data_IF_929388978617
#
_entry.id   IF_929388978617
#
_cell.length_a   1.000
_cell.length_b   1.000
_cell.length_c   1.000
_cell.angle_alpha   90.00
_cell.angle_beta   90.00
_cell.angle_gamma   90.00
#
_symmetry.space_group_name_H-M   'P 1'
#
loop_
_entity.id
_entity.type
_entity.pdbx_description
1 polymer ?
#
# COMPACT_ATOMS: atom_id res chain seq x y z
N UNK A 1 21.38 22.93 15.90
CA UNK A 1 22.57 21.76 15.51
C UNK A 1 21.37 20.60 15.27
N UNK A 2 20.75 20.28 14.44
CA UNK A 2 19.78 18.99 14.48
C UNK A 2 21.25 17.66 13.98
N UNK A 3 21.84 16.91 14.72
CA UNK A 3 21.88 15.96 14.54
C UNK A 3 21.14 14.48 13.54
N UNK A 4 22.12 14.27 12.39
CA UNK A 4 21.77 13.32 11.74
C UNK A 4 21.29 11.87 12.53
N UNK A 5 19.62 12.02 12.33
CA UNK A 5 19.32 10.97 13.17
C UNK A 5 19.50 9.62 12.37
N UNK A 6 20.18 9.11 11.34
CA UNK A 6 20.64 8.21 10.39
C UNK A 6 20.94 7.02 11.23
N UNK A 7 20.31 6.04 11.19
CA UNK A 7 21.10 4.61 11.81
C UNK A 7 21.45 3.59 10.70
N UNK A 8 22.39 3.13 10.47
CA UNK A 8 23.02 2.85 9.50
C UNK A 8 23.07 0.94 10.21
N UNK A 9 22.59 0.63 10.84
CA UNK A 9 22.53 -0.98 11.84
C UNK A 9 20.92 -1.26 11.93
N UNK A 10 20.30 -0.22 11.84
CA UNK A 10 18.60 -0.15 11.44
C UNK A 10 17.86 -0.25 9.90
N UNK A 11 19.28 0.24 9.22
CA UNK A 11 18.76 0.26 7.81
C UNK A 11 19.23 -1.17 6.91
N UNK A 12 20.75 -1.75 7.58
CA UNK A 12 20.74 -2.79 7.40
C UNK A 12 20.28 -4.05 7.84
N UNK A 13 19.18 -4.03 8.92
CA UNK A 13 18.51 -5.04 9.28
C UNK A 13 17.00 -4.88 8.98
N UNK A 14 16.19 -3.31 8.15
CA UNK A 14 15.37 -3.59 7.73
C UNK A 14 15.68 -4.34 5.74
N UNK A 15 17.09 -4.03 5.31
CA UNK A 15 16.99 -4.87 4.04
C UNK A 15 17.34 -6.28 4.24
N UNK A 16 17.92 -7.09 5.38
CA UNK A 16 17.74 -7.77 5.65
C UNK A 16 16.37 -8.65 5.77
N UNK A 17 15.44 -7.78 6.50
CA UNK A 17 14.10 -8.52 6.18
C UNK A 17 13.42 -8.47 4.88
N UNK A 18 13.68 -7.25 4.15
CA UNK A 18 13.11 -6.98 3.08
C UNK A 18 14.09 -8.22 1.95
N UNK A 19 15.01 -8.53 1.89
CA UNK A 19 15.60 -9.66 1.12
C UNK A 19 14.71 -11.62 1.74
N UNK A 20 14.58 -11.34 3.41
CA UNK A 20 14.30 -12.75 3.69
C UNK A 20 12.64 -12.44 3.05
N UNK A 21 11.73 -11.60 3.24
CA UNK A 21 10.62 -11.48 2.99
C UNK A 21 10.62 -11.78 1.03
N UNK A 22 11.13 -11.42 0.61
CA UNK A 22 11.16 -11.43 -1.07
C UNK A 22 11.91 -13.22 -1.17
N UNK A 23 12.86 -13.57 -0.48
CA UNK A 23 13.12 -15.13 -0.66
C UNK A 23 12.00 -15.90 -0.42
N UNK A 24 11.23 -15.38 0.94
CA UNK A 24 10.24 -16.84 1.16
C UNK A 24 9.02 -16.26 0.30
N UNK A 25 9.24 -15.48 -0.52
CA UNK A 25 7.96 -15.33 -1.22
C UNK A 25 7.93 -15.75 -2.68
N UNK A 26 9.61 -16.09 -3.72
CA UNK A 26 10.25 -16.36 -4.43
C UNK A 26 10.02 -18.03 -3.53
N UNK A 27 10.10 -18.36 -3.06
CA UNK A 27 10.32 -19.94 -2.39
C UNK A 27 8.70 -20.70 -1.93
N UNK A 28 8.03 -19.53 -2.35
CA UNK A 28 6.30 -19.99 -2.10
C UNK A 28 5.63 -20.86 -3.03
N UNK A 29 6.50 -20.85 -4.79
CA UNK A 29 5.40 -21.86 -5.57
C UNK A 29 5.18 -20.97 -6.67
N UNK A 30 4.59 -19.93 -6.36
CA UNK A 30 3.23 -18.94 -7.18
C UNK A 30 4.31 -18.21 -8.23
N UNK A 31 3.90 -18.81 -9.13
CA UNK A 31 4.45 -18.19 -10.88
C UNK A 31 4.28 -16.99 -10.84
N UNK A 32 2.96 -16.40 -10.49
CA UNK A 32 2.94 -14.99 -10.79
C UNK A 32 3.69 -13.95 -9.55
N UNK A 33 3.64 -14.64 -8.34
CA UNK A 33 4.09 -13.82 -7.19
C UNK A 33 5.98 -13.84 -8.00
N UNK A 34 6.42 -14.94 -8.17
CA UNK A 34 7.75 -14.76 -9.08
C UNK A 34 7.99 -13.66 -10.04
N UNK A 35 7.09 -13.81 -10.53
CA UNK A 35 7.00 -13.39 -11.76
C UNK A 35 6.57 -11.52 -11.57
N UNK A 36 6.35 -10.95 -10.79
CA UNK A 36 5.73 -9.93 -10.32
C UNK A 36 7.25 -9.14 -9.73
N UNK A 37 7.72 -10.12 -8.64
CA UNK A 37 8.64 -10.12 -7.87
C UNK A 37 10.01 -9.16 -8.84
N UNK A 38 10.41 -10.10 -9.92
CA UNK A 38 11.34 -10.08 -10.82
C UNK A 38 13.11 -10.65 -9.71
N UNK A 39 13.94 -9.75 -10.31
CA UNK A 39 15.17 -10.37 -10.04
C UNK A 39 15.85 -9.32 -8.67
N UNK A 40 15.11 -8.30 -8.69
CA UNK A 40 15.65 -6.92 -8.14
C UNK A 40 15.05 -6.44 -6.53
N UNK A 41 13.80 -6.58 -6.90
CA UNK A 41 12.44 -6.46 -5.63
C UNK A 41 13.51 -6.15 -4.00
N UNK A 42 14.31 -6.97 -3.83
CA UNK A 42 14.76 -6.86 -2.34
C UNK A 42 15.52 -5.30 -2.51
N UNK A 43 16.21 -5.02 -3.94
CA UNK A 43 17.43 -3.82 -4.00
C UNK A 43 16.67 -2.86 -4.26
N UNK A 44 15.32 -2.94 -4.92
CA UNK A 44 14.14 -1.79 -4.79
C UNK A 44 13.51 -1.45 -3.48
N UNK A 45 13.41 -2.46 -2.64
CA UNK A 45 12.81 -1.50 -1.48
C UNK A 45 13.81 -1.37 -0.92
N UNK A 46 15.11 -1.49 -0.33
CA UNK A 46 16.03 -1.26 0.23
C UNK A 46 16.68 0.26 -0.25
N UNK A 47 16.15 0.46 -1.60
CA UNK A 47 16.54 2.00 -2.21
C UNK A 47 15.16 2.79 -1.23
N UNK A 48 16.24 3.76 -0.41
CA UNK A 48 15.87 4.97 -0.13
C UNK A 48 15.21 6.17 -0.74
N UNK A 49 14.96 5.62 -1.58
CA UNK A 49 14.38 6.83 -2.84
C UNK A 49 12.75 6.83 -1.95
N UNK A 50 12.48 8.02 -1.84
CA UNK A 50 11.18 8.26 -1.31
C UNK A 50 9.73 8.02 -2.05
N UNK A 51 10.01 7.66 -3.46
CA UNK A 51 8.61 7.12 -3.89
C UNK A 51 8.81 5.88 -4.57
N UNK A 52 10.10 5.32 -5.07
CA UNK A 52 9.67 3.76 -5.86
C UNK A 52 9.64 3.03 -4.55
N UNK A 53 10.73 3.00 -3.61
CA UNK A 53 10.07 1.70 -2.84
C UNK A 53 8.90 2.20 -1.85
N UNK A 54 8.29 2.64 -1.68
CA UNK A 54 7.40 2.53 -0.98
C UNK A 54 5.68 2.31 -1.94
N UNK A 55 5.57 2.53 -3.03
CA UNK A 55 5.02 1.84 -3.72
C UNK A 55 5.37 0.27 -4.18
N UNK A 56 6.50 -0.06 -4.44
CA UNK A 56 6.56 -1.38 -4.06
C UNK A 56 6.69 -2.46 -3.07
N UNK A 57 6.62 -1.62 -1.90
CA UNK A 57 6.23 -2.04 -0.45
C UNK A 57 4.89 -2.76 -0.56
N UNK A 58 4.08 -1.51 -0.62
CA UNK A 58 2.13 -1.63 -1.03
C UNK A 58 1.80 -2.84 -1.98
N UNK A 59 1.90 -2.62 -2.65
CA UNK A 59 1.88 -3.37 -3.72
C UNK A 59 2.34 -4.72 -3.57
N UNK A 60 3.54 -4.98 -2.69
CA UNK A 60 3.62 -6.69 -2.38
C UNK A 60 3.18 -6.83 -1.17
N UNK A 61 2.46 -6.25 -0.32
CA UNK A 61 2.02 -6.08 0.98
C UNK A 61 0.51 -6.53 0.21
N UNK A 62 -0.02 -5.75 -0.76
CA UNK A 62 -1.33 -6.52 -0.82
C UNK A 62 -0.96 -7.52 -1.98
N UNK A 63 -0.26 -7.99 -2.82
CA UNK A 63 0.12 -9.29 -3.38
C UNK A 63 0.39 -10.36 -2.49
N UNK A 64 1.09 -10.21 -1.12
CA UNK A 64 1.06 -11.20 -0.36
C UNK A 64 0.31 -11.79 1.07
N UNK A 65 -0.58 -10.67 0.66
CA UNK A 65 -1.92 -10.47 1.29
C UNK A 65 -2.80 -11.50 0.52
N UNK A 66 -3.13 -11.29 -0.90
CA UNK A 66 -3.87 -12.12 -1.82
C UNK A 66 -3.39 -13.38 -1.99
N UNK A 67 -2.41 -13.40 -1.71
CA UNK A 67 -1.57 -14.82 -2.03
C UNK A 67 -1.15 -15.56 -0.70
N UNK A 68 -1.36 -15.39 0.85
CA UNK A 68 -1.79 -16.17 2.01
C UNK A 68 -0.39 -16.29 2.13
N UNK A 69 0.25 -15.51 1.87
CA UNK A 69 1.83 -15.29 2.68
C UNK A 69 2.04 -14.38 3.74
N UNK A 70 1.36 -14.67 4.46
CA UNK A 70 1.51 -14.16 6.06
C UNK A 70 2.76 -14.41 6.15
N UNK A 71 3.69 -15.00 6.78
CA UNK A 71 5.59 -14.72 6.92
C UNK A 71 6.09 -13.66 6.42
N UNK A 72 6.60 -14.31 4.84
CA UNK A 72 6.81 -12.61 4.22
C UNK A 72 5.66 -11.33 4.43
N UNK A 73 4.61 -10.91 4.67
CA UNK A 73 4.05 -9.98 4.74
C UNK A 73 4.35 -9.39 6.08
N UNK A 74 4.59 -10.29 7.25
CA UNK A 74 4.86 -9.65 8.63
C UNK A 74 6.60 -8.77 8.58
N UNK A 75 7.51 -10.03 7.96
CA UNK A 75 8.65 -9.57 7.26
C UNK A 75 9.24 -8.23 6.50
N UNK A 76 7.98 -8.41 5.77
CA UNK A 76 8.16 -6.55 5.24
C UNK A 76 7.26 -5.38 6.12
N UNK A 77 6.56 -5.61 6.67
CA UNK A 77 5.61 -4.76 8.04
C UNK A 77 7.51 -4.24 9.11
N UNK A 78 7.83 -5.55 9.45
CA UNK A 78 9.30 -5.61 10.51
C UNK A 78 9.67 -4.82 9.52
N UNK A 79 10.60 -5.16 8.29
CA UNK A 79 11.03 -4.25 7.49
C UNK A 79 11.06 -2.49 7.22
N UNK A 80 9.42 -2.53 6.75
CA UNK A 80 9.13 -0.88 7.04
C UNK A 80 9.60 -0.25 8.23
N UNK A 81 9.28 -0.82 9.18
CA UNK A 81 9.04 -0.03 10.41
C UNK A 81 10.17 0.12 10.83
N UNK A 82 11.77 -1.29 10.81
CA UNK A 82 12.42 -0.93 11.02
C UNK A 82 13.63 0.39 10.03
N UNK A 83 13.00 0.10 8.62
CA UNK A 83 13.93 1.40 7.65
C UNK A 83 13.78 2.72 8.23
N UNK A 84 12.14 2.94 8.96
CA UNK A 84 11.31 4.03 9.11
C UNK A 84 12.33 4.66 10.26
N UNK A 85 12.56 3.84 10.88
CA UNK A 85 13.29 4.01 12.60
C UNK A 85 14.92 4.58 12.31
N UNK A 86 15.44 3.60 10.84
CA UNK A 86 16.85 3.91 10.54
C UNK A 86 16.82 5.50 10.16
N UNK A 87 15.87 6.17 10.08
CA UNK A 87 15.60 7.32 9.20
C UNK A 87 15.32 8.41 9.82
N UNK A 88 16.09 9.92 9.36
CA UNK A 88 15.40 11.41 10.25
C UNK A 88 13.93 11.66 10.58
N UNK A 89 13.23 12.11 11.11
CA UNK A 89 11.74 12.13 11.26
C UNK A 89 11.21 13.04 10.23
N UNK A 90 11.65 13.55 9.46
CA UNK A 90 11.11 14.21 8.33
C UNK A 90 10.63 13.26 6.83
N UNK A 91 11.59 11.72 6.95
CA UNK A 91 11.28 10.82 6.01
C UNK A 91 10.29 9.94 6.65
N UNK A 92 9.95 10.27 7.60
CA UNK A 92 8.71 9.33 8.52
C UNK A 92 7.38 9.29 7.52
N UNK A 93 7.21 10.91 7.01
CA UNK A 93 5.94 11.30 6.26
C UNK A 93 5.43 9.98 5.06
N UNK A 94 6.52 9.00 4.48
CA UNK A 94 6.50 7.98 3.66
C UNK A 94 5.69 6.84 4.46
N UNK A 95 5.65 6.59 6.10
CA UNK A 95 5.04 5.18 6.56
C UNK A 95 3.80 5.96 6.70
N UNK A 96 3.34 6.80 7.00
CA UNK A 96 1.84 7.33 7.27
C UNK A 96 1.19 7.31 5.54
N UNK A 97 1.81 7.34 4.09
CA UNK A 97 1.30 7.42 3.54
C UNK A 97 1.07 5.61 2.96
N UNK A 98 1.80 4.96 3.62
CA UNK A 98 1.81 3.37 3.05
C UNK A 98 0.80 2.77 4.59
N UNK A 99 0.31 3.52 5.43
CA UNK A 99 -0.16 2.98 6.86
C UNK A 99 -1.55 2.70 6.00
N UNK A 100 -2.26 3.23 5.59
CA UNK A 100 -3.47 2.91 4.96
C UNK A 100 -3.44 1.13 4.36
N UNK A 101 -2.47 1.16 3.43
CA UNK A 101 -2.62 0.06 2.66
C UNK A 101 -1.79 -1.20 3.63
N UNK A 102 -1.01 -1.10 4.43
CA UNK A 102 -0.56 -2.13 5.22
C UNK A 102 -1.43 -2.10 6.59
N UNK A 103 -2.28 -1.65 6.59
CA UNK A 103 -3.30 -1.76 7.70
C UNK A 103 -4.56 -2.69 7.60
N UNK A 104 -4.97 -2.50 5.68
CA UNK A 104 -5.44 -3.13 5.34
C UNK A 104 -5.22 -4.70 4.79
N UNK A 105 -3.78 -4.55 4.61
CA UNK A 105 -3.51 -5.90 4.55
C UNK A 105 -3.44 -6.74 5.82
N UNK A 106 -3.09 -6.39 6.67
CA UNK A 106 -2.85 -6.93 8.16
C UNK A 106 -4.41 -7.05 8.23
N UNK A 107 -5.35 -6.34 8.05
CA UNK A 107 -6.92 -6.69 8.90
C UNK A 107 -7.33 -8.18 8.07
N UNK A 108 -7.14 -7.99 6.41
CA UNK A 108 -7.27 -8.67 5.50
C UNK A 108 -6.26 -10.66 5.76
N UNK A 109 -5.39 -10.18 6.14
CA UNK A 109 -4.30 -11.55 6.77
C UNK A 109 -4.67 -12.09 8.29
N UNK A 110 -5.16 -11.29 8.93
CA UNK A 110 -5.76 -11.51 10.52
C UNK A 110 -4.54 -11.35 11.48
N UNK A 111 -3.85 -10.59 10.68
CA UNK A 111 -2.51 -10.19 11.51
C UNK A 111 -3.10 -8.92 12.60
N UNK A 112 -4.15 -9.17 13.49
CA UNK A 112 -4.45 -7.93 14.33
C UNK A 112 -3.94 -7.28 15.33
N UNK A 113 -2.48 -7.62 15.63
CA UNK A 113 -1.18 -6.93 16.15
C UNK A 113 -0.68 -5.68 15.46
N UNK A 114 -0.64 -6.49 14.05
CA UNK A 114 -0.45 -5.42 13.18
C UNK A 114 -1.38 -4.38 12.71
N UNK A 115 -2.72 -4.65 13.09
CA UNK A 115 -3.72 -4.02 12.46
C UNK A 115 -4.18 -2.68 13.44
N UNK A 116 -3.58 -2.98 14.69
CA UNK A 116 -3.82 -2.26 15.69
C UNK A 116 -2.43 -1.31 15.53
N UNK A 117 -1.50 -1.43 15.52
CA UNK A 117 -0.26 -0.86 15.64
C UNK A 117 -0.68 0.21 13.92
N UNK A 118 -0.91 -0.26 12.62
CA UNK A 118 -1.20 0.83 11.88
C UNK A 118 -2.42 1.56 11.75
N UNK A 119 -3.84 0.94 13.02
CA UNK A 119 -4.54 2.14 12.96
C UNK A 119 -4.14 3.54 13.61
N UNK A 120 -3.48 4.22 13.79
CA UNK A 120 -2.97 5.55 14.01
C UNK A 120 -3.43 6.44 13.04
N UNK A 121 -4.41 7.61 13.80
CA UNK A 121 -4.87 7.76 12.78
C UNK A 121 -3.58 9.23 11.68
N UNK A 122 -3.52 9.00 10.67
CA UNK A 122 -3.13 10.07 9.32
C UNK A 122 -4.12 11.64 9.70
N UNK A 123 -3.49 12.37 10.27
CA UNK A 123 -4.15 13.86 10.49
C UNK A 123 -4.73 14.15 9.33
N UNK A 124 -6.12 14.37 9.31
CA UNK A 124 -6.51 14.80 7.94
C UNK A 124 -5.96 16.10 7.29
N UNK A 125 -5.25 16.60 7.60
CA UNK A 125 -4.44 17.80 7.56
C UNK A 125 -2.93 17.14 6.07
N UNK A 126 -2.73 16.13 6.27
CA UNK A 126 -1.96 15.00 5.50
C UNK A 126 -2.18 15.60 4.11
N UNK A 127 -2.90 16.59 3.84
CA UNK A 127 -3.25 17.03 2.36
C UNK A 127 -1.54 17.37 1.95
N UNK A 128 -1.07 15.77 1.47
CA UNK A 128 -0.01 16.00 0.12
C UNK A 128 -0.29 16.69 -0.83
N UNK A 129 0.57 18.03 -1.22
CA UNK A 129 0.40 18.11 -2.64
C UNK A 129 0.87 16.69 -3.79
N UNK A 130 0.18 15.86 -3.54
CA UNK A 130 0.85 14.81 -4.65
C UNK A 130 0.16 15.57 -6.08
N UNK A 131 1.30 15.88 -6.61
CA UNK A 131 0.66 16.58 -8.15
C UNK A 131 0.03 15.39 -9.07
N UNK A 132 0.20 14.27 -8.32
CA UNK A 132 -0.11 12.50 -9.39
C UNK A 132 -1.69 12.71 -9.57
N UNK A 133 -2.50 12.81 -8.51
CA UNK A 133 -3.82 12.31 -9.03
C UNK A 133 -4.63 13.16 -7.59
N UNK A 134 -5.59 14.56 -8.29
CA UNK A 134 -7.25 14.45 -7.69
C UNK A 134 -7.72 14.02 -8.31
N UNK A 135 -8.76 13.27 -7.16
CA UNK A 135 -10.27 12.92 -8.17
C UNK A 135 -10.79 13.43 -9.27
N UNK A 136 -10.58 14.71 -9.43
CA UNK A 136 -10.64 15.25 -10.24
C UNK A 136 -10.20 15.36 -12.01
N UNK A 137 -9.53 14.14 -11.57
CA UNK A 137 -8.58 13.33 -13.06
C UNK A 137 -9.84 12.41 -13.33
N UNK A 138 -10.17 12.89 -14.94
CA UNK A 138 -10.97 12.20 -15.85
C UNK A 138 -10.89 10.61 -15.68
N UNK A 139 -9.14 10.27 -15.22
CA UNK A 139 -8.86 9.22 -15.22
C UNK A 139 -9.27 8.53 -14.38
N UNK A 140 -9.51 8.83 -12.66
CA UNK A 140 -9.91 8.18 -12.02
C UNK A 140 -11.29 8.15 -12.30
N UNK A 141 -12.35 8.89 -12.15
CA UNK A 141 -13.47 8.52 -12.52
C UNK A 141 -13.53 7.61 -13.57
N UNK A 142 -12.66 6.94 -14.26
CA UNK A 142 -12.63 5.65 -15.03
C UNK A 142 -12.56 4.31 -14.83
N UNK A 143 -11.54 4.54 -13.10
CA UNK A 143 -11.38 3.31 -12.92
C UNK A 143 -12.51 3.17 -11.71
N UNK A 144 -13.33 3.79 -10.81
CA UNK A 144 -14.41 3.82 -9.93
C UNK A 144 -15.77 3.46 -10.47
N UNK A 145 -15.60 3.10 -11.73
CA UNK A 145 -17.48 3.01 -12.16
C UNK A 145 -16.97 0.97 -11.77
N UNK A 146 -17.88 0.54 -11.06
CA UNK A 146 -18.05 -1.09 -11.30
C UNK A 146 -18.30 -1.03 -12.21
N UNK A 147 -17.16 -2.37 -12.54
CA UNK A 147 -16.64 -2.67 -13.63
C UNK A 147 -16.46 -2.65 -15.15
N UNK A 148 -16.18 -1.00 -14.81
CA UNK A 148 -15.72 -0.29 -15.71
C UNK A 148 -13.92 -0.65 -15.95
N UNK A 149 -13.42 -0.83 -15.09
CA UNK A 149 -11.75 -1.43 -15.34
C UNK A 149 -11.69 -2.65 -15.91
N UNK A 150 -12.67 -3.75 -15.59
CA UNK A 150 -12.98 -5.11 -16.57
C UNK A 150 -13.07 -4.56 -17.75
N UNK A 151 -13.88 -3.94 -18.20
CA UNK A 151 -14.39 -3.41 -19.62
C UNK A 151 -13.25 -3.12 -20.28
N UNK A 152 -13.07 -1.46 -19.41
CA UNK A 152 -12.06 -0.61 -20.19
C UNK A 152 -10.18 -0.99 -20.28
N UNK A 153 -10.25 -2.17 -19.57
CA UNK A 153 -8.50 -2.14 -19.45
C UNK A 153 -8.34 -3.68 -19.35
N UNK A 154 -9.24 -4.57 -19.58
CA UNK A 154 -9.00 -6.11 -19.29
C UNK A 154 -10.01 -7.04 -19.85
N UNK A 155 -11.05 -6.13 -20.05
CA UNK A 155 -12.26 -7.25 -20.98
C UNK A 155 -12.60 -8.42 -19.75
N UNK A 156 -13.45 -9.29 -19.77
CA UNK A 156 -13.38 -10.40 -19.10
C UNK A 156 -12.43 -11.74 -19.85
N UNK A 157 -12.00 -13.14 -18.71
CA UNK A 157 -11.60 -13.80 -19.79
C UNK A 157 -12.13 -14.28 -21.20
N UNK A 158 -13.13 -14.37 -21.07
CA UNK A 158 -13.97 -14.93 -22.58
C UNK A 158 -14.20 -13.52 -23.23
N UNK A 159 -14.16 -12.84 -23.11
CA UNK A 159 -14.20 -11.16 -23.92
C UNK A 159 -13.02 -10.68 -23.34
N UNK A 160 -11.54 -10.09 -23.86
CA UNK A 160 -10.63 -9.60 -23.83
C UNK A 160 -10.63 -8.03 -24.22
N UNK A 161 -10.51 -6.89 -23.32
CA UNK A 161 -10.61 -5.97 -23.99
C UNK A 161 -9.55 -5.08 -24.73
N UNK A 162 -9.21 -3.87 -25.49
CA UNK A 162 -7.98 -3.62 -25.89
C UNK A 162 -7.12 -3.05 -25.27
N UNK A 163 -6.89 -2.81 -23.67
CA UNK A 163 -6.57 -2.54 -23.00
C UNK A 163 -5.35 -3.90 -22.27
N UNK A 164 -6.10 -5.00 -22.78
CA UNK A 164 -5.71 -6.64 -22.14
C UNK A 164 -4.00 -6.80 -22.29
N UNK A 165 -3.73 -6.48 -21.12
CA UNK A 165 -1.71 -6.25 -21.27
C UNK A 165 -1.31 -7.81 -21.26
N UNK A 166 -0.95 -8.36 -22.14
CA UNK A 166 -0.42 -9.75 -22.39
C UNK A 166 0.80 -9.98 -21.28
N UNK A 167 1.20 -8.91 -20.46
CA UNK A 167 1.86 -9.18 -19.37
C UNK A 167 1.53 -8.85 -17.95
N UNK A 168 0.67 -10.44 -17.11
CA UNK A 168 0.29 -10.33 -15.76
C UNK A 168 1.36 -8.86 -14.82
N UNK A 169 2.25 -8.69 -14.75
CA UNK A 169 3.06 -8.06 -14.56
C UNK A 169 2.72 -7.02 -14.24
N UNK A 170 2.25 -5.79 -15.33
CA UNK A 170 1.95 -4.83 -15.63
C UNK A 170 0.42 -4.66 -15.59
N UNK A 171 -0.58 -5.85 -15.21
CA UNK A 171 -1.74 -5.46 -15.05
C UNK A 171 -2.00 -5.67 -13.36
N UNK A 172 -1.17 -6.63 -12.71
CA UNK A 172 -0.98 -6.24 -11.39
C UNK A 172 -0.46 -5.14 -10.68
N UNK A 173 0.43 -4.09 -11.32
CA UNK A 173 1.01 -2.86 -11.01
C UNK A 173 -0.54 -2.19 -10.83
N UNK A 174 -1.30 -2.15 -12.30
CA UNK A 174 -2.32 -1.13 -12.18
C UNK A 174 -3.28 -1.45 -11.14
N UNK A 175 -4.18 -2.52 -10.93
CA UNK A 175 -4.86 -2.92 -9.74
C UNK A 175 -4.04 -2.45 -8.60
N UNK A 176 -2.98 -2.81 -8.06
CA UNK A 176 -2.35 -2.20 -7.11
C UNK A 176 -2.12 -0.96 -6.81
N UNK A 177 -2.01 -0.16 -7.93
CA UNK A 177 -2.12 1.50 -7.17
C UNK A 177 -3.43 1.41 -7.11
N UNK A 178 -4.53 1.10 -8.00
CA UNK A 178 -5.97 1.41 -7.31
C UNK A 178 -6.39 1.33 -6.05
N UNK A 179 -5.73 -0.12 -5.42
CA UNK A 179 -6.29 -0.83 -3.89
C UNK A 179 -5.55 0.59 -2.88
N UNK A 180 -4.27 0.44 -3.81
CA UNK A 180 -4.04 1.57 -2.64
C UNK A 180 -4.69 2.81 -2.47
N UNK A 181 -4.97 3.88 -3.75
CA UNK A 181 -6.03 4.50 -3.96
C UNK A 181 -7.09 4.16 -3.12
N UNK A 182 -7.46 3.45 -3.14
CA UNK A 182 -8.62 3.01 -2.30
C UNK A 182 -8.86 3.04 -1.16
N UNK A 183 -7.42 2.32 -0.29
CA UNK A 183 -7.28 2.07 1.17
C UNK A 183 -7.36 3.18 1.48
N UNK A 184 -6.32 3.80 0.84
CA UNK A 184 -5.89 5.61 0.97
C UNK A 184 -7.51 6.79 1.51
N UNK A 185 -8.75 6.26 0.50
CA UNK A 185 -9.97 7.07 0.03
C UNK A 185 -10.73 6.54 1.82
N UNK A 186 -10.77 5.55 2.03
CA UNK A 186 -11.50 4.34 3.05
C UNK A 186 -10.44 5.16 4.32
N UNK A 187 -9.51 5.53 5.06
CA UNK A 187 -9.33 5.97 5.99
C UNK A 187 -8.76 7.39 5.89
N UNK A 188 -9.75 7.74 4.84
CA UNK A 188 -10.24 9.50 5.60
C UNK A 188 -9.15 10.26 5.15
N UNK A 189 -7.92 9.53 4.09
CA UNK A 189 -7.28 10.65 3.17
C UNK A 189 -7.92 11.88 2.85
N UNK A 190 -7.45 13.11 2.91
CA UNK A 190 -8.21 14.27 2.23
C UNK A 190 -7.90 14.40 0.38
N UNK A 191 -8.24 13.31 0.25
CA UNK A 191 -8.61 13.70 -1.40
C UNK A 191 -9.86 13.63 -1.96
N UNK A 192 -10.22 14.11 -2.70
CA UNK A 192 -11.66 15.22 -2.77
C UNK A 192 -12.52 14.72 -2.80
N UNK A 193 -13.54 13.90 -2.70
CA UNK A 193 -14.25 13.10 -2.84
C UNK A 193 -15.74 13.85 -3.58
N UNK A 194 -15.10 13.80 -4.78
CA UNK A 194 -15.82 14.65 -6.14
C UNK A 194 -17.06 13.40 -6.78
N UNK A 195 -17.07 12.37 -6.57
CA UNK A 195 -17.82 11.33 -7.18
C UNK A 195 -18.94 11.11 -6.58
N UNK A 196 -18.81 11.54 -4.68
CA UNK A 196 -20.34 10.86 -4.41
C UNK A 196 -20.53 9.62 -3.74
N UNK A 197 -19.01 9.01 -3.78
CA UNK A 197 -19.19 7.86 -3.17
C UNK A 197 -19.38 7.31 -1.82
N UNK A 198 -19.54 6.67 -1.18
CA UNK A 198 -19.55 6.13 0.24
C UNK A 198 -18.20 5.73 0.65
N UNK A 199 -18.04 5.69 1.95
CA UNK A 199 -17.13 5.05 2.57
C UNK A 199 -17.11 3.09 1.90
N UNK A 200 -18.88 2.65 2.17
CA UNK A 200 -18.72 1.78 1.82
C UNK A 200 -18.42 0.81 0.18
N UNK A 201 -18.79 2.04 -0.90
CA UNK A 201 -18.91 1.82 -1.75
C UNK A 201 -17.22 1.52 -2.27
N UNK A 202 -16.27 2.59 -1.72
CA UNK A 202 -14.49 2.41 -2.21
C UNK A 202 -14.51 0.86 -1.22
N UNK A 203 -14.96 0.41 -0.29
CA UNK A 203 -14.39 -0.91 0.31
C UNK A 203 -15.34 -1.55 -0.35
N UNK A 204 -16.19 -1.91 -0.98
CA UNK A 204 -16.54 -2.72 -2.17
C UNK A 204 -15.98 -2.70 -3.29
N UNK A 205 -15.58 -1.77 -3.58
CA UNK A 205 -14.36 -1.95 -4.97
C UNK A 205 -13.31 -2.33 -4.59
N UNK A 206 -12.59 -2.20 -3.31
CA UNK A 206 -11.28 -2.58 -2.94
C UNK A 206 -11.51 -4.25 -2.70
N UNK A 207 -12.81 -4.05 -2.38
CA UNK A 207 -12.74 -5.95 -1.79
C UNK A 207 -12.89 -6.97 -3.58
N UNK A 208 -13.34 -6.24 -4.28
CA UNK A 208 -13.57 -6.42 -5.72
C UNK A 208 -12.40 -6.86 -6.18
N UNK A 209 -11.59 -5.94 -6.84
CA UNK A 209 -10.28 -5.69 -7.15
C UNK A 209 -9.28 -7.15 -6.51
N UNK A 210 -9.36 -7.07 -5.01
CA UNK A 210 -8.75 -8.43 -4.20
C UNK A 210 -9.10 -9.40 -4.69
N UNK A 211 -10.37 -10.11 -4.98
CA UNK A 211 -11.22 -10.94 -5.58
C UNK A 211 -10.32 -11.42 -6.95
N UNK A 212 -10.52 -10.48 -7.38
CA UNK A 212 -9.44 -10.63 -9.34
C UNK A 212 -8.19 -11.04 -9.16
N UNK A 213 -7.65 -10.38 -8.12
CA UNK A 213 -6.08 -10.52 -8.22
C UNK A 213 -6.15 -12.13 -7.60
N UNK A 214 -6.92 -12.55 -6.50
CA UNK A 214 -6.67 -13.57 -5.94
C UNK A 214 -7.03 -14.70 -6.96
N UNK A 215 -8.20 -14.78 -8.05
CA UNK A 215 -8.23 -15.26 -8.93
C UNK A 215 -7.28 -15.65 -9.87
N UNK A 216 -6.37 -14.38 -9.81
CA UNK A 216 -5.36 -14.69 -11.09
C UNK A 216 -3.91 -15.03 -10.78
N UNK A 217 -4.16 -15.13 -9.09
CA UNK A 217 -2.90 -15.82 -8.35
C UNK A 217 -3.50 -17.16 -8.01
N UNK A 218 -4.61 -18.28 -8.27
CA UNK A 218 -5.08 -19.05 -8.60
C UNK A 218 -5.96 -19.41 -7.22
N UNK A 219 -6.08 -18.58 -6.61
CA UNK A 219 -6.77 -18.75 -5.50
C UNK A 219 -8.13 -18.93 -5.88
N UNK A 220 -9.47 -19.42 -4.22
CA UNK A 220 -10.10 -19.11 -4.56
C UNK A 220 -10.84 -17.67 -4.23
N UNK A 221 -12.00 -17.41 -5.00
CA UNK A 221 -12.99 -15.96 -5.36
C UNK A 221 -13.61 -15.48 -3.74
N UNK A 222 -13.13 -16.18 -2.65
CA UNK A 222 -13.07 -15.66 -2.02
C UNK A 222 -12.25 -14.56 -0.73
N UNK A 223 -12.26 -13.79 0.29
CA UNK A 223 -10.94 -13.45 1.33
C UNK A 223 -10.22 -14.48 1.18
N UNK A 224 -8.73 -14.38 1.80
CA UNK A 224 -8.44 -14.84 2.62
C UNK A 224 -8.92 -15.71 4.27
N UNK A 225 -9.24 -16.54 4.66
CA UNK A 225 -9.41 -17.04 5.93
C UNK A 225 -8.69 -17.51 6.64
N UNK A 226 -7.76 -16.39 7.05
CA UNK A 226 -6.86 -17.12 8.18
C UNK A 226 -6.84 -16.90 9.59
N UNK A 227 -5.82 -17.85 10.53
CA UNK A 227 -6.24 -17.91 11.93
C UNK A 227 -5.75 -16.63 12.64
N UNK A 228 -6.28 -15.75 13.63
CA UNK A 228 -6.00 -14.88 13.95
C UNK A 228 -4.78 -14.92 14.84
N UNK A 229 -3.93 -13.96 14.44
CA UNK A 229 -2.33 -13.79 14.98
C UNK A 229 -2.41 -12.42 15.74
N UNK A 230 -2.67 -12.27 16.98
CA UNK A 230 -1.85 -10.86 17.63
C UNK A 230 -0.62 -10.65 18.27
N UNK A 231 0.12 -11.07 17.74
CA UNK A 231 1.57 -11.12 17.79
C UNK A 231 2.55 -9.84 16.99
N UNK A 232 2.88 -9.02 17.22
CA UNK A 232 3.78 -7.81 17.03
C UNK A 232 5.12 -8.16 17.00
N UNK A 233 6.59 -7.96 16.03
CA UNK A 233 7.44 -8.20 16.43
C UNK A 233 7.78 -6.73 15.78
N UNK A 234 8.16 -6.16 17.01
CA UNK A 234 9.02 -4.53 17.11
C UNK A 234 10.45 -4.66 17.01
N UNK A 235 10.88 -3.72 16.41
CA UNK A 235 12.47 -3.19 16.87
C UNK A 235 12.65 -3.23 18.26
N UNK A 236 13.55 -3.41 19.04
CA UNK A 236 13.80 -3.23 20.19
C UNK A 236 13.78 -1.44 20.70
N UNK A 237 12.74 -1.20 22.02
CA UNK A 237 13.19 0.36 22.16
C UNK A 237 11.94 0.97 20.93
N UNK A 238 11.05 -0.14 20.55
CA UNK A 238 10.17 1.01 19.53
C UNK A 238 9.60 1.93 19.94
N UNK A 239 10.09 3.64 19.66
CA UNK A 239 9.44 4.40 20.50
C UNK A 239 7.81 4.78 19.92
N UNK A 240 7.38 3.83 19.43
CA UNK A 240 5.84 4.26 19.33
C UNK A 240 6.03 4.27 17.26
N UNK A 241 5.35 5.05 16.11
CA UNK A 241 4.88 5.81 15.00
C UNK A 241 4.92 7.31 16.21
N UNK A 242 5.57 8.18 15.48
CA UNK A 242 5.83 9.58 15.94
C UNK A 242 4.60 10.04 15.97
N UNK A 243 4.15 11.44 15.80
CA UNK A 243 3.10 12.51 15.62
C UNK A 243 3.71 12.88 14.10
N UNK A 244 3.06 12.73 13.13
CA UNK A 244 3.21 13.16 11.90
C UNK A 244 2.35 15.08 12.06
N UNK A 245 3.32 15.98 12.35
CA UNK A 245 2.63 17.38 11.95
C UNK A 245 3.03 17.61 10.97
N UNK A 246 2.09 18.26 9.88
CA UNK A 246 2.37 18.89 9.09
C UNK A 246 3.55 20.11 8.88
N UNK A 247 4.40 20.32 7.94
CA UNK A 247 5.09 21.72 8.07
C UNK A 247 3.92 22.99 7.97
N UNK A 248 3.61 23.43 8.54
CA UNK A 248 2.79 24.84 8.23
C UNK A 248 3.14 25.87 7.25
N UNK A 249 3.95 25.42 6.44
CA UNK A 249 4.39 26.38 5.31
C UNK A 249 3.84 25.55 3.97
N UNK A 250 3.33 24.05 4.01
CA UNK A 250 2.93 24.01 3.19
C UNK A 250 1.75 23.07 3.26
N UNK A 251 0.70 23.81 4.46
CA UNK A 251 -0.68 23.89 4.59
C UNK A 251 -1.53 24.54 3.47
N UNK A 252 -1.99 23.91 2.70
CA UNK A 252 -2.84 24.23 1.35
C UNK A 252 -3.40 25.56 1.93
N UNK A 253 -3.19 26.92 1.73
CA UNK A 253 -4.27 27.98 2.28
C UNK A 253 -5.59 27.59 1.82
N UNK A 254 -6.75 27.96 2.75
CA UNK A 254 -7.87 27.36 2.26
C UNK A 254 -8.39 28.21 1.19
N UNK A 255 -8.80 28.05 -0.38
CA UNK A 255 -9.57 29.33 -0.64
C UNK A 255 -10.57 30.22 -0.21
N UNK A 256 -9.85 31.56 0.17
CA UNK A 256 -10.35 32.21 0.07
C UNK A 256 -12.15 31.92 0.24
N UNK A 257 -13.29 31.94 1.10
CA UNK A 257 -14.41 32.11 0.81
C UNK A 257 -14.47 33.26 0.20
N UNK A 258 -15.33 33.67 -1.04
CA UNK A 258 -15.63 34.90 -1.77
C UNK A 258 -16.85 35.05 -1.11
N UNK A 259 -16.75 35.72 0.10
CA UNK A 259 -18.13 36.27 1.17
C UNK A 259 -19.22 36.79 0.01
N UNK A 260 -19.68 36.56 -0.30
CA UNK A 260 -21.16 37.14 -1.30
C UNK A 260 -21.69 38.33 -0.20
#
# INVERSE_FOLDING_TARGET
>A
MSESHYDPILEKEADQLFKEAVGLAHASGIKDVKRYLGKEADKELACNSEYNSHALLQELSIMFSMAELTEPLELLFRGRITQVLALPPHAWKAIYYSMPTLRWCAEVTNLTGYTELFSKPTNAECRLDSPYRSIASRELKRLIEPGRIEELFYGSLENPSMGWRPDPVSMYHTYFEEMIDLTNFISGFPFGNDIGWSREDYARALETDALIIRQQLGFPETMPNLPENPNVILPDDFPGFPEWTPDPRHIPKRPAQDDQ
#
